data_IF_453740230800
#
_entry.id   IF_453740230800
#
_cell.length_a   1.000
_cell.length_b   1.000
_cell.length_c   1.000
_cell.angle_alpha   90.00
_cell.angle_beta   90.00
_cell.angle_gamma   90.00
#
_symmetry.space_group_name_H-M   'P 1'
#
loop_
_entity.id
_entity.type
_entity.pdbx_description
1 polymer ?
#
# COMPACT_ATOMS: atom_id res chain seq x y z
N UNK A 1 2.52 -26.73 -1.25
CA UNK A 1 4.23 -26.31 -1.24
C UNK A 1 4.70 -25.29 -0.89
N UNK A 2 5.74 -24.68 -0.04
CA UNK A 2 6.05 -22.88 0.01
C UNK A 2 6.87 -23.18 -1.32
N UNK A 3 6.17 -21.78 -1.79
CA UNK A 3 6.77 -20.87 -3.03
C UNK A 3 7.53 -19.87 -2.47
N UNK A 4 8.12 -19.62 -1.49
CA UNK A 4 8.83 -18.56 -1.03
C UNK A 4 10.57 -19.36 -1.06
N UNK A 5 10.36 -20.62 0.11
CA UNK A 5 11.37 -21.37 0.10
C UNK A 5 12.91 -20.82 0.59
N UNK A 6 13.86 -20.85 0.15
CA UNK A 6 15.14 -19.93 0.30
C UNK A 6 15.18 -18.51 0.05
N UNK A 7 14.23 -18.29 -0.63
CA UNK A 7 14.47 -16.18 -0.89
C UNK A 7 13.76 -15.67 -0.53
N UNK A 8 13.65 -15.76 1.17
CA UNK A 8 12.90 -14.95 2.24
C UNK A 8 13.25 -13.62 2.24
N UNK A 9 13.02 -12.48 2.22
CA UNK A 9 13.27 -11.08 2.00
C UNK A 9 13.71 -10.31 0.69
N UNK A 10 13.78 -11.66 -0.47
CA UNK A 10 14.56 -11.12 -2.11
C UNK A 10 12.99 -11.15 -3.02
N UNK A 11 11.79 -11.83 -2.14
CA UNK A 11 10.73 -11.94 -4.12
C UNK A 11 10.25 -10.80 -3.43
N UNK A 12 9.44 -9.84 -4.48
CA UNK A 12 8.79 -8.84 -4.89
C UNK A 12 7.62 -9.07 -5.36
N UNK A 13 6.54 -8.43 -4.56
CA UNK A 13 4.90 -8.47 -4.39
C UNK A 13 3.93 -7.23 -4.51
N UNK A 14 3.45 -7.30 -5.66
CA UNK A 14 2.92 -5.96 -5.87
C UNK A 14 1.44 -6.69 -6.12
N UNK A 15 0.97 -5.85 -5.35
CA UNK A 15 -1.10 -5.59 -5.30
C UNK A 15 -1.10 -4.46 -6.27
N UNK A 16 -2.23 -4.74 -7.18
CA UNK A 16 -2.64 -3.59 -8.12
C UNK A 16 -4.03 -2.99 -7.84
N UNK A 17 -4.18 -2.19 -8.33
CA UNK A 17 -5.75 -1.61 -7.99
C UNK A 17 -6.94 -2.06 -8.54
N UNK A 18 -7.57 -2.99 -7.75
CA UNK A 18 -9.03 -3.62 -7.93
C UNK A 18 -9.53 -2.63 -9.16
N UNK A 19 -10.17 -3.22 -10.05
CA UNK A 19 -11.02 -3.05 -10.92
C UNK A 19 -12.43 -2.90 -10.75
N UNK A 20 -13.91 -2.26 -11.20
CA UNK A 20 -14.90 -2.35 -11.18
C UNK A 20 -15.10 -3.97 -12.30
N UNK A 21 -16.18 -4.79 -11.54
CA UNK A 21 -16.74 -5.22 -12.70
C UNK A 21 -17.32 -4.73 -14.02
N UNK A 22 -17.26 -5.79 -15.12
CA UNK A 22 -17.86 -5.24 -16.29
C UNK A 22 -18.70 -4.58 -16.07
N UNK A 23 -19.04 -3.16 -16.73
CA UNK A 23 -20.47 -2.80 -16.86
C UNK A 23 -20.53 -1.85 -15.43
N UNK A 24 -19.74 -1.99 -14.48
CA UNK A 24 -19.83 -0.89 -13.02
C UNK A 24 -19.36 0.54 -13.66
N UNK A 25 -19.83 1.33 -13.07
CA UNK A 25 -19.38 2.72 -12.77
C UNK A 25 -17.70 2.72 -12.18
N UNK A 26 -16.83 3.46 -11.97
CA UNK A 26 -15.94 3.13 -11.40
C UNK A 26 -16.13 3.88 -10.17
N UNK A 27 -16.07 2.93 -8.58
CA UNK A 27 -15.81 3.83 -7.02
C UNK A 27 -14.65 3.26 -6.76
N UNK A 28 -13.90 3.93 -5.51
CA UNK A 28 -13.29 3.83 -4.76
C UNK A 28 -12.87 3.16 -4.37
N UNK A 29 -13.70 2.23 -3.85
CA UNK A 29 -13.64 0.64 -3.20
C UNK A 29 -12.62 -0.29 -3.63
N UNK A 30 -12.70 -0.23 -5.24
CA UNK A 30 -11.71 -1.12 -5.41
C UNK A 30 -9.72 -0.40 -4.77
N UNK A 31 -9.87 0.74 -4.98
CA UNK A 31 -8.46 1.08 -4.74
C UNK A 31 -8.15 1.21 -3.40
N UNK A 32 -9.33 1.40 -2.50
CA UNK A 32 -9.23 1.29 -0.82
C UNK A 32 -8.92 -0.08 -0.59
N UNK A 33 -9.83 -1.17 -0.99
CA UNK A 33 -9.25 -2.19 -1.34
C UNK A 33 -7.81 -3.18 -1.04
N UNK A 34 -7.20 -2.19 -2.68
CA UNK A 34 -5.42 -2.34 -3.04
C UNK A 34 -5.05 -1.76 -1.91
N UNK A 35 -5.15 -0.40 -1.33
CA UNK A 35 -4.39 -0.14 -0.22
C UNK A 35 -3.97 -0.60 1.05
N UNK A 36 -5.27 -1.03 1.21
CA UNK A 36 -5.47 -1.85 2.58
C UNK A 36 -4.53 -3.18 2.36
N UNK A 37 -4.77 -3.74 1.42
CA UNK A 37 -4.10 -5.26 0.92
C UNK A 37 -2.34 -5.11 0.92
N UNK A 38 -1.87 -3.81 0.46
CA UNK A 38 -0.46 -3.31 0.19
C UNK A 38 -0.23 -2.80 1.97
N UNK A 39 -0.97 -2.37 2.29
CA UNK A 39 -0.27 -2.53 3.72
C UNK A 39 -0.73 -3.37 4.84
N UNK A 40 -1.03 -4.68 4.43
CA UNK A 40 -1.35 -6.21 5.13
C UNK A 40 -0.16 -6.69 4.45
N UNK A 41 0.13 -6.61 3.62
CA UNK A 41 1.35 -7.47 2.44
C UNK A 41 2.99 -7.05 3.27
N UNK A 42 2.72 -5.62 3.29
CA UNK A 42 3.85 -5.11 3.28
C UNK A 42 4.71 -5.61 5.35
N UNK A 43 3.65 -6.16 5.78
CA UNK A 43 4.28 -6.97 7.25
C UNK A 43 4.21 -8.49 6.67
N UNK A 44 4.47 -8.84 5.77
CA UNK A 44 4.87 -10.49 5.57
C UNK A 44 6.53 -9.79 5.15
N UNK A 45 6.91 -10.69 6.21
CA UNK A 45 8.88 -10.59 6.23
C UNK A 45 9.52 -11.32 5.38
N UNK A 46 8.42 -12.14 4.64
CA UNK A 46 9.44 -13.01 3.63
C UNK A 46 9.31 -12.31 2.06
N UNK A 47 8.50 -10.81 2.25
CA UNK A 47 8.13 -10.59 0.67
C UNK A 47 8.95 -9.16 0.97
N UNK A 48 9.24 -8.59 0.10
CA UNK A 48 9.73 -6.94 -0.32
C UNK A 48 8.75 -6.27 -1.23
N UNK A 49 9.00 -4.74 -1.30
CA UNK A 49 8.52 -3.81 -2.38
C UNK A 49 7.23 -4.25 -2.93
N UNK A 50 6.26 -3.28 -1.51
CA UNK A 50 4.76 -3.50 -2.07
C UNK A 50 4.27 -2.35 -2.79
N UNK A 51 4.86 -0.98 -2.65
CA UNK A 51 4.31 0.28 -2.68
C UNK A 51 3.82 0.40 -4.19
N UNK A 52 2.93 0.39 -5.35
CA UNK A 52 2.06 0.65 -6.35
C UNK A 52 2.71 2.13 -7.10
N UNK A 53 2.68 2.83 -5.65
CA UNK A 53 2.61 4.06 -6.38
C UNK A 53 3.93 4.56 -7.10
N UNK A 54 4.68 4.00 -6.62
CA UNK A 54 6.32 3.30 -7.49
C UNK A 54 6.60 3.17 -8.70
N UNK A 55 5.71 2.65 -8.66
CA UNK A 55 5.56 1.63 -10.41
C UNK A 55 4.54 2.06 -10.72
N UNK A 56 3.72 3.24 -10.40
CA UNK A 56 2.26 3.73 -11.38
C UNK A 56 2.71 4.22 -13.00
N UNK A 57 4.02 5.17 -13.11
CA UNK A 57 4.34 5.69 -14.45
C UNK A 57 5.36 4.42 -15.20
N UNK A 58 5.73 3.74 -14.16
CA UNK A 58 6.78 2.36 -15.49
C UNK A 58 5.36 1.56 -16.08
N UNK A 59 4.46 0.67 -15.23
CA UNK A 59 3.33 0.31 -15.37
C UNK A 59 2.42 0.73 -16.67
N UNK A 60 2.16 2.25 -16.46
CA UNK A 60 1.49 3.16 -17.15
C UNK A 60 1.85 4.26 -17.65
N UNK A 61 2.92 4.40 -18.74
CA UNK A 61 3.41 5.28 -18.96
C UNK A 61 2.42 6.56 -19.63
N UNK A 62 1.48 6.74 -19.91
CA UNK A 62 0.70 7.60 -20.15
C UNK A 62 -0.78 7.47 -19.11
N UNK A 63 -1.10 8.96 -18.85
CA UNK A 63 -2.39 8.78 -17.45
C UNK A 63 -3.22 8.10 -18.03
N UNK A 64 -3.87 8.37 -19.24
CA UNK A 64 -5.09 7.33 -19.85
C UNK A 64 -5.29 5.79 -19.67
N UNK A 65 -3.80 5.17 -20.48
CA UNK A 65 -3.44 3.40 -19.51
C UNK A 65 -4.15 3.75 -18.14
N UNK A 66 -3.44 4.48 -16.81
CA UNK A 66 -3.82 4.35 -15.47
C UNK A 66 -4.96 4.52 -15.69
N UNK A 67 -5.66 5.47 -16.20
CA UNK A 67 -7.44 5.52 -16.29
C UNK A 67 -8.31 4.76 -17.06
N UNK A 68 -7.95 4.17 -17.77
CA UNK A 68 -8.70 2.54 -18.50
C UNK A 68 -8.23 1.64 -17.37
N UNK A 69 -7.04 1.46 -16.80
CA UNK A 69 -7.12 0.34 -15.99
C UNK A 69 -8.00 0.62 -15.28
N UNK A 70 -8.02 1.93 -14.34
CA UNK A 70 -8.89 1.86 -13.00
C UNK A 70 -10.37 1.93 -13.49
N UNK A 71 -10.60 2.31 -14.86
CA UNK A 71 -12.26 1.93 -15.23
C UNK A 71 -12.95 0.15 -15.64
N UNK A 72 -11.18 -0.83 -15.64
CA UNK A 72 -11.43 -2.00 -16.24
C UNK A 72 -11.46 -1.77 -17.88
N UNK A 73 -11.45 -1.05 -18.56
CA UNK A 73 -11.22 -0.17 -19.71
C UNK A 73 -10.05 -1.31 -20.79
N UNK A 74 -9.19 -1.35 -19.99
CA UNK A 74 -7.49 -1.81 -20.34
C UNK A 74 -7.53 -2.55 -20.69
N UNK A 75 -7.05 -3.52 -21.99
CA UNK A 75 -5.91 -4.92 -21.99
C UNK A 75 -5.82 -5.34 -20.49
N UNK A 76 -5.25 -6.79 -20.23
CA UNK A 76 -5.12 -7.31 -19.07
C UNK A 76 -3.16 -6.93 -19.04
N UNK A 77 -2.87 -6.60 -18.16
CA UNK A 77 -1.14 -6.42 -18.42
C UNK A 77 -0.27 -7.60 -18.89
N UNK A 78 0.62 -7.72 -19.44
CA UNK A 78 1.31 -8.50 -19.66
C UNK A 78 2.12 -8.83 -19.11
N UNK A 79 2.04 -9.32 -17.73
CA UNK A 79 2.53 -9.79 -16.23
C UNK A 79 4.33 -10.60 -16.54
N UNK A 80 4.10 -11.33 -17.51
CA UNK A 80 5.72 -12.36 -18.20
C UNK A 80 6.68 -11.33 -17.88
N UNK A 81 6.62 -10.35 -18.93
CA UNK A 81 7.32 -9.35 -19.63
C UNK A 81 7.86 -8.25 -18.46
N UNK A 82 6.38 -7.71 -17.70
CA UNK A 82 7.09 -6.96 -16.93
C UNK A 82 7.55 -7.52 -15.52
N UNK A 83 7.24 -8.88 -15.63
CA UNK A 83 7.82 -9.36 -13.99
C UNK A 83 9.67 -9.71 -14.14
N UNK A 84 9.76 -9.58 -15.73
CA UNK A 84 11.54 -9.87 -16.03
C UNK A 84 11.88 -8.03 -15.92
N UNK A 85 11.44 -7.03 -16.05
CA UNK A 85 12.07 -6.23 -16.71
C UNK A 85 12.21 -5.51 -14.90
N UNK A 86 10.94 -5.71 -14.66
CA UNK A 86 10.71 -4.96 -12.94
C UNK A 86 10.85 -5.82 -11.80
N UNK A 87 11.65 -6.80 -12.06
CA UNK A 87 12.02 -8.04 -11.49
C UNK A 87 10.80 -8.28 -10.59
N UNK A 88 9.69 -8.81 -10.51
CA UNK A 88 8.49 -8.66 -9.78
C UNK A 88 8.31 -10.72 -9.99
N UNK A 89 7.63 -10.84 -8.80
CA UNK A 89 7.39 -12.39 -9.15
C UNK A 89 6.04 -12.37 -8.93
N UNK A 90 5.47 -11.36 -7.77
CA UNK A 90 4.23 -11.94 -7.90
C UNK A 90 3.84 -10.46 -7.73
N UNK A 91 2.36 -11.01 -8.44
CA UNK A 91 1.43 -9.85 -9.07
C UNK A 91 -0.47 -10.10 -8.31
N UNK A 92 -0.97 -9.56 -7.38
CA UNK A 92 -1.62 -9.31 -6.98
C UNK A 92 -2.84 -8.54 -7.73
N UNK A 93 -4.08 -9.20 -8.28
CA UNK A 93 -5.23 -7.89 -9.19
C UNK A 93 -6.51 -8.69 -8.83
N UNK A 94 -6.97 -8.14 -9.30
CA UNK A 94 -8.55 -8.66 -9.72
C UNK A 94 -9.62 -7.38 -9.92
N UNK A 95 -11.04 -7.59 -9.58
CA UNK A 95 -12.09 -6.89 -9.81
C UNK A 95 -12.95 -6.91 -8.40
N UNK A 96 -13.28 -6.06 -8.22
CA UNK A 96 -14.70 -5.78 -7.49
C UNK A 96 -15.88 -5.26 -7.38
N UNK A 97 -16.93 -6.56 -7.21
CA UNK A 97 -18.49 -6.32 -7.82
C UNK A 97 -19.31 -6.40 -6.14
N UNK A 98 -20.23 -4.97 -6.01
CA UNK A 98 -20.37 -5.35 -4.37
C UNK A 98 -19.95 -5.42 -3.18
N UNK A 99 -19.98 -6.24 -1.87
CA UNK A 99 -19.19 -6.93 -1.12
C UNK A 99 -18.26 -7.98 -1.59
N UNK A 100 -18.34 -8.18 -2.58
CA UNK A 100 -17.31 -9.12 -3.00
C UNK A 100 -15.82 -8.75 -4.09
N UNK A 101 -14.97 -9.29 -3.66
CA UNK A 101 -13.69 -9.30 -4.69
C UNK A 101 -13.51 -10.39 -4.92
N UNK A 102 -12.85 -10.41 -6.15
CA UNK A 102 -12.68 -11.40 -7.19
C UNK A 102 -10.65 -11.25 -6.86
N UNK A 103 -10.14 -12.09 -6.87
CA UNK A 103 -8.58 -11.87 -6.45
C UNK A 103 -7.88 -13.03 -7.35
N UNK A 104 -7.00 -12.88 -7.99
CA UNK A 104 -6.10 -13.55 -8.39
C UNK A 104 -4.79 -13.26 -8.47
N UNK A 105 -3.85 -14.14 -8.25
CA UNK A 105 -2.23 -14.13 -7.99
C UNK A 105 -2.00 -14.47 -8.98
N UNK A 106 -0.58 -13.79 -9.57
CA UNK A 106 -0.09 -14.49 -10.80
C UNK A 106 1.41 -14.91 -10.28
N UNK A 107 1.96 -15.73 -10.75
CA UNK A 107 3.30 -16.33 -9.75
C UNK A 107 4.23 -16.57 -11.69
N UNK A 108 5.46 -15.34 -11.56
CA UNK A 108 6.50 -15.55 -12.86
C UNK A 108 6.97 -16.51 -12.82
N UNK A 109 7.58 -17.38 -11.65
CA UNK A 109 8.55 -18.23 -11.73
C UNK A 109 7.83 -19.19 -12.37
N UNK A 110 6.74 -19.80 -11.96
CA UNK A 110 5.45 -21.00 -12.71
C UNK A 110 4.72 -20.44 -13.47
N UNK A 111 4.68 -19.08 -14.20
CA UNK A 111 3.48 -19.00 -14.82
C UNK A 111 2.03 -19.86 -14.88
N UNK A 112 2.04 -19.51 -13.45
CA UNK A 112 0.76 -20.13 -12.97
C UNK A 112 -0.11 -18.86 -12.03
N UNK A 113 -1.12 -18.98 -12.22
CA UNK A 113 -2.34 -18.32 -11.48
C UNK A 113 -2.90 -19.02 -10.37
N UNK A 114 -3.82 -18.21 -9.40
CA UNK A 114 -4.77 -18.88 -8.31
C UNK A 114 -5.92 -18.03 -8.02
N UNK A 115 -6.64 -17.98 -8.31
CA UNK A 115 -8.58 -17.28 -8.10
C UNK A 115 -8.84 -17.46 -7.08
N UNK A 116 -9.63 -16.31 -6.52
CA UNK A 116 -10.15 -16.53 -4.90
C UNK A 116 -11.63 -15.86 -5.22
N UNK A 117 -11.99 -15.75 -4.24
CA UNK A 117 -13.48 -14.67 -3.97
C UNK A 117 -13.36 -14.26 -2.33
N UNK A 118 -13.37 -13.38 -2.24
CA UNK A 118 -13.44 -12.59 -0.76
C UNK A 118 -14.51 -11.65 -0.51
N UNK A 119 -15.84 -12.06 0.51
CA UNK A 119 -16.14 -11.06 0.96
C UNK A 119 -15.88 -9.79 1.67
N UNK A 120 -16.12 -8.78 1.87
CA UNK A 120 -15.68 -7.72 2.42
C UNK A 120 -16.60 -6.83 3.19
N UNK A 121 -16.40 -6.56 4.44
CA UNK A 121 -17.79 -5.83 5.33
C UNK A 121 -17.03 -4.72 5.93
N UNK A 122 -17.82 -3.49 5.72
CA UNK A 122 -17.09 -2.07 6.39
C UNK A 122 -17.23 -2.47 8.33
N UNK A 123 -18.66 -3.69 8.42
CA UNK A 123 -19.06 -4.19 9.64
C UNK A 123 -17.93 -4.20 10.93
N UNK A 124 -17.37 -5.41 9.93
CA UNK A 124 -15.82 -6.12 10.82
C UNK A 124 -14.75 -5.42 10.53
N UNK A 125 -14.98 -4.15 10.37
CA UNK A 125 -13.67 -3.33 9.89
C UNK A 125 -12.92 -3.88 9.32
N UNK A 126 -13.25 -4.18 7.82
CA UNK A 126 -12.32 -5.60 7.65
C UNK A 126 -11.49 -5.93 7.63
N UNK A 127 -11.89 -6.94 8.76
CA UNK A 127 -10.80 -7.81 9.55
C UNK A 127 -11.22 -9.40 9.13
N UNK A 128 -12.21 -10.06 9.19
CA UNK A 128 -12.91 -11.04 8.11
C UNK A 128 -12.20 -11.08 6.63
N UNK A 129 -12.17 -10.08 5.58
CA UNK A 129 -11.49 -10.04 4.46
C UNK A 129 -9.82 -10.25 4.59
N UNK A 130 -9.23 -9.77 5.39
CA UNK A 130 -8.21 -9.92 5.95
C UNK A 130 -7.31 -10.97 6.07
N UNK A 131 -8.58 -11.55 7.36
CA UNK A 131 -7.94 -13.17 7.49
C UNK A 131 -8.49 -14.26 6.39
N UNK A 132 -9.14 -13.73 5.52
CA UNK A 132 -9.31 -14.90 4.69
C UNK A 132 -8.87 -14.31 3.32
N UNK A 133 -7.78 -13.70 3.26
CA UNK A 133 -6.26 -12.92 2.39
C UNK A 133 -5.16 -13.25 2.96
N UNK A 134 -5.21 -13.66 4.08
CA UNK A 134 -4.10 -14.35 4.43
C UNK A 134 -4.06 -15.26 4.29
N UNK A 135 -5.23 -16.47 4.75
CA UNK A 135 -5.08 -17.72 4.62
C UNK A 135 -5.70 -17.77 3.03
N UNK A 136 -5.63 -17.21 2.08
CA UNK A 136 -5.56 -17.45 1.09
C UNK A 136 -3.94 -17.70 0.48
N UNK A 137 -3.12 -16.78 0.61
CA UNK A 137 -1.98 -16.42 0.57
C UNK A 137 -1.32 -17.46 0.96
N UNK A 138 -1.46 -18.05 2.20
CA UNK A 138 -0.83 -19.07 2.61
C UNK A 138 -1.11 -20.69 2.10
N UNK A 139 -2.86 -20.80 1.53
CA UNK A 139 -2.94 -21.74 0.57
C UNK A 139 -2.28 -21.79 -1.08
N UNK A 140 -2.06 -20.48 -1.45
CA UNK A 140 -1.12 -20.76 -2.35
C UNK A 140 0.52 -20.64 -2.58
N UNK A 141 1.14 -21.18 -0.92
CA UNK A 141 2.51 -21.46 -0.63
C UNK A 141 3.13 -19.82 -0.73
N UNK A 142 2.59 -18.87 0.07
CA UNK A 142 2.55 -17.84 0.27
C UNK A 142 2.90 -17.38 1.92
N UNK A 143 3.14 -18.24 3.02
CA UNK A 143 2.59 -18.27 4.03
C UNK A 143 2.88 -16.56 4.98
N UNK A 144 2.00 -16.15 5.69
CA UNK A 144 2.34 -15.18 6.18
C UNK A 144 2.94 -15.44 7.57
N UNK A 145 4.06 -14.56 8.13
CA UNK A 145 4.85 -15.10 9.33
C UNK A 145 3.58 -14.85 10.89
N UNK A 146 3.99 -16.29 11.46
CA UNK A 146 2.85 -16.18 12.94
C UNK A 146 2.44 -14.72 13.48
N UNK A 147 3.77 -14.87 13.88
CA UNK A 147 4.20 -13.12 14.54
C UNK A 147 3.36 -11.77 13.89
N UNK A 148 3.34 -11.40 12.77
CA UNK A 148 2.84 -10.94 11.94
C UNK A 148 1.30 -11.06 11.37
N UNK A 149 0.41 -12.07 11.77
CA UNK A 149 -0.53 -12.01 11.76
C UNK A 149 -2.06 -11.14 12.35
N UNK A 150 -1.76 -11.40 13.83
CA UNK A 150 -2.58 -10.43 14.65
C UNK A 150 -2.03 -9.02 14.31
N UNK A 151 -1.11 -8.20 14.20
CA UNK A 151 -0.50 -6.95 13.25
C UNK A 151 -1.33 -6.68 12.06
N UNK A 152 -1.24 -8.09 11.50
CA UNK A 152 -2.28 -7.58 9.87
C UNK A 152 -3.48 -7.32 9.93
N UNK A 153 -4.40 -7.58 11.43
CA UNK A 153 -5.53 -7.52 11.81
C UNK A 153 -6.34 -6.48 12.33
N UNK A 154 -5.28 -4.91 12.27
CA UNK A 154 -6.27 -4.11 13.43
C UNK A 154 -7.48 -3.71 12.35
N UNK A 155 -8.38 -3.44 13.49
CA UNK A 155 -9.41 -2.89 13.21
C UNK A 155 -9.45 -1.34 11.83
N UNK A 156 -9.56 -1.38 10.48
CA UNK A 156 -9.38 -0.47 9.91
C UNK A 156 -11.24 -0.21 10.03
N UNK A 157 -11.39 1.20 10.84
CA UNK A 157 -12.89 1.90 10.87
C UNK A 157 -13.22 2.91 9.69
N UNK A 158 -13.77 2.52 8.74
CA UNK A 158 -14.35 2.98 7.66
C UNK A 158 -15.88 2.75 6.83
N UNK A 159 -16.24 2.95 6.69
CA UNK A 159 -17.94 3.13 5.94
C UNK A 159 -17.58 2.64 4.57
N UNK A 160 -18.38 2.20 3.56
CA UNK A 160 -18.68 1.85 2.32
C UNK A 160 -18.31 3.44 1.57
N UNK A 161 -18.95 4.38 1.83
CA UNK A 161 -18.83 5.90 1.64
C UNK A 161 -17.15 6.32 1.67
N UNK A 162 -16.64 6.25 3.06
CA UNK A 162 -15.47 6.14 3.36
C UNK A 162 -14.52 5.20 2.19
N UNK A 163 -14.61 3.79 2.30
CA UNK A 163 -13.61 3.64 1.14
C UNK A 163 -13.91 4.12 0.03
N UNK A 164 -14.91 4.66 -0.77
CA UNK A 164 -15.02 5.50 -1.91
C UNK A 164 -13.98 7.10 -2.16
N UNK A 165 -14.45 7.50 -0.70
CA UNK A 165 -13.98 8.66 -0.80
C UNK A 165 -12.23 8.77 -0.96
N UNK A 166 -11.93 7.37 0.42
CA UNK A 166 -10.54 7.07 0.14
C UNK A 166 -9.86 6.65 -0.76
N UNK A 167 -10.29 6.03 -1.95
CA UNK A 167 -9.76 5.20 -3.39
C UNK A 167 -9.81 6.62 -4.10
N UNK A 168 -10.74 7.91 -4.04
CA UNK A 168 -10.51 8.92 -5.41
C UNK A 168 -9.94 9.78 -4.86
N UNK A 169 -9.02 9.69 -3.43
CA UNK A 169 -8.61 10.57 -3.05
C UNK A 169 -6.81 9.62 -3.72
N UNK A 170 -6.79 8.34 -3.01
CA UNK A 170 -5.73 7.22 -3.55
C UNK A 170 -5.47 7.83 -4.80
N UNK A 171 -5.92 7.91 -6.00
CA UNK A 171 -6.45 8.18 -7.46
C UNK A 171 -5.81 9.05 -7.53
N UNK A 172 -6.61 10.35 -6.97
CA UNK A 172 -5.73 11.80 -7.05
C UNK A 172 -4.12 11.69 -6.21
N UNK A 173 -3.96 10.79 -5.66
CA UNK A 173 -2.56 10.90 -5.40
C UNK A 173 -1.52 10.59 -6.37
N UNK A 174 -2.14 9.19 -6.85
CA UNK A 174 -1.30 8.23 -7.76
C UNK A 174 -0.85 9.26 -8.73
N UNK A 175 -2.35 9.70 -9.85
CA UNK A 175 -2.15 10.68 -10.95
C UNK A 175 -0.83 11.65 -10.60
N UNK A 176 -0.90 12.34 -9.27
CA UNK A 176 -0.18 13.09 -8.85
C UNK A 176 1.41 13.33 -9.28
N UNK A 177 1.55 12.22 -8.56
CA UNK A 177 2.76 11.72 -8.31
C UNK A 177 3.53 11.04 -9.16
N UNK A 178 2.49 10.21 -10.63
CA UNK A 178 3.06 9.85 -11.27
C UNK A 178 3.54 10.76 -12.64
N UNK A 179 2.00 11.28 -12.75
CA UNK A 179 1.98 11.72 -13.92
C UNK A 179 2.46 13.90 -13.88
N UNK A 180 2.37 14.42 -12.58
CA UNK A 180 2.44 15.84 -12.67
C UNK A 180 4.00 16.23 -12.50
N UNK A 181 4.18 17.55 -12.11
CA UNK A 181 6.03 17.92 -12.18
C UNK A 181 5.87 17.70 -10.62
N UNK A 182 7.65 17.50 -10.03
CA UNK A 182 7.63 17.80 -9.05
C UNK A 182 7.15 19.12 -8.27
N UNK A 183 7.12 19.98 -8.78
CA UNK A 183 7.10 21.28 -8.31
C UNK A 183 5.76 21.85 -7.70
N UNK A 184 4.63 21.35 -8.19
CA UNK A 184 3.19 21.67 -7.68
C UNK A 184 2.91 21.10 -6.58
N UNK A 185 2.00 21.01 -6.26
CA UNK A 185 1.27 20.64 -5.10
C UNK A 185 -0.55 20.42 -5.29
N UNK A 186 -0.10 18.80 -4.69
CA UNK A 186 -1.82 18.42 -4.65
C UNK A 186 -2.78 18.75 -3.94
N UNK A 187 -4.07 18.83 -4.38
CA UNK A 187 -5.27 19.36 -3.52
C UNK A 187 -5.63 18.41 -2.43
N UNK A 188 -5.42 18.80 -0.92
CA UNK A 188 -5.31 18.00 0.13
C UNK A 188 -7.10 17.89 0.43
N UNK A 189 -8.16 18.56 0.24
CA UNK A 189 -9.43 18.38 0.20
C UNK A 189 -10.16 17.27 -0.23
N UNK A 190 -9.64 16.47 -1.05
CA UNK A 190 -9.94 15.05 -1.14
C UNK A 190 -9.73 14.41 -0.19
N UNK A 191 -8.18 14.14 0.69
CA UNK A 191 -8.07 13.59 1.47
C UNK A 191 -8.71 14.07 2.97
N UNK A 192 -8.50 15.22 3.07
CA UNK A 192 -9.44 15.72 4.30
C UNK A 192 -10.49 15.36 4.58
N UNK A 193 -11.19 15.20 3.24
CA UNK A 193 -13.15 14.66 3.03
C UNK A 193 -12.85 13.21 3.79
N UNK A 194 -12.11 12.33 3.34
CA UNK A 194 -11.50 10.88 3.81
C UNK A 194 -11.16 10.50 5.18
N UNK A 195 -10.60 11.59 5.37
CA UNK A 195 -10.01 11.68 7.04
C UNK A 195 -11.83 12.54 8.13
N UNK A 196 -12.32 12.92 7.52
CA UNK A 196 -13.82 13.86 8.44
C UNK A 196 -14.34 12.30 8.25
N UNK A 197 -15.05 11.67 7.03
CA UNK A 197 -15.71 10.56 6.82
C UNK A 197 -15.10 9.04 7.93
N UNK A 198 -13.85 9.48 8.54
CA UNK A 198 -13.11 8.13 8.73
C UNK A 198 -11.83 8.37 9.33
N UNK A 199 -12.19 9.07 10.70
CA UNK A 199 -11.24 9.96 11.42
C UNK A 199 -10.09 8.62 12.48
N UNK A 200 -10.68 7.21 12.51
CA UNK A 200 -10.14 6.63 13.15
C UNK A 200 -9.83 5.37 12.06
N UNK A 201 -9.59 5.79 11.17
CA UNK A 201 -8.89 4.77 9.84
C UNK A 201 -7.33 5.07 9.73
N UNK A 202 -6.56 3.84 9.88
CA UNK A 202 -5.28 4.36 9.83
C UNK A 202 -4.88 4.41 8.04
N UNK A 203 -6.08 4.45 7.46
CA UNK A 203 -5.95 4.26 5.72
C UNK A 203 -5.89 5.86 5.36
N UNK A 204 -6.91 6.78 5.79
CA UNK A 204 -7.28 8.06 5.99
C UNK A 204 -5.74 9.01 6.16
N UNK A 205 -5.65 8.46 7.59
CA UNK A 205 -4.73 9.89 8.50
C UNK A 205 -3.43 9.19 7.90
N UNK A 206 -3.04 7.85 7.08
CA UNK A 206 -1.96 7.49 6.30
C UNK A 206 -1.52 8.34 4.98
N UNK A 207 -2.64 8.07 4.62
CA UNK A 207 -2.77 8.42 3.05
C UNK A 207 -2.64 10.51 3.08
N UNK A 208 -3.18 10.77 4.06
CA UNK A 208 -3.51 12.38 4.50
C UNK A 208 -1.89 12.87 4.40
N UNK A 209 -1.27 12.03 5.38
CA UNK A 209 -0.13 12.60 5.56
C UNK A 209 0.95 12.28 4.33
N UNK A 210 0.67 11.52 3.74
CA UNK A 210 1.56 11.45 2.49
C UNK A 210 1.57 12.09 1.36
N UNK A 211 0.23 12.73 1.44
CA UNK A 211 -0.55 13.98 0.59
C UNK A 211 0.24 15.30 0.60
N UNK A 212 0.21 15.98 2.02
CA UNK A 212 0.84 16.58 3.10
C UNK A 212 2.45 16.24 2.71
N UNK A 213 3.22 15.18 2.81
CA UNK A 213 4.36 15.44 3.07
C UNK A 213 4.95 15.82 1.33
N UNK A 214 4.05 15.14 0.18
CA UNK A 214 4.01 15.59 -1.38
C UNK A 214 4.24 17.01 -1.68
N UNK A 215 3.22 17.64 -1.04
CA UNK A 215 3.47 18.90 -0.65
C UNK A 215 4.55 19.78 0.16
N UNK A 216 5.35 18.75 0.53
CA UNK A 216 6.36 19.25 1.43
C UNK A 216 6.17 20.00 3.04
N UNK A 217 4.60 19.79 2.90
CA UNK A 217 4.17 20.11 4.37
C UNK A 217 4.41 19.13 5.49
N UNK A 218 5.55 19.20 6.16
CA UNK A 218 6.44 18.48 6.67
C UNK A 218 5.40 18.33 8.27
N UNK A 219 5.08 19.27 9.14
CA UNK A 219 4.76 19.14 10.19
C UNK A 219 2.70 18.80 10.29
N UNK A 220 2.22 19.11 9.25
CA UNK A 220 0.96 18.43 9.03
C UNK A 220 0.84 17.06 8.99
N UNK A 221 1.87 16.55 7.73
CA UNK A 221 2.08 15.46 7.09
C UNK A 221 3.02 14.57 8.47
N UNK A 222 3.43 14.76 9.07
CA UNK A 222 3.64 14.54 10.48
C UNK A 222 2.89 14.16 11.60
N UNK A 223 1.78 14.94 11.61
CA UNK A 223 0.64 15.03 12.25
C UNK A 223 -0.42 13.89 11.88
N UNK A 224 -0.82 13.56 10.51
CA UNK A 224 -1.64 12.82 10.03
C UNK A 224 -0.50 11.23 10.09
N UNK A 225 0.81 11.12 9.72
CA UNK A 225 0.84 10.09 10.17
C UNK A 225 1.31 9.52 11.79
N UNK A 226 1.44 10.25 12.64
CA UNK A 226 1.70 9.86 14.50
C UNK A 226 0.18 9.35 14.68
N UNK A 227 -1.18 9.72 13.87
CA UNK A 227 -2.53 9.41 14.32
C UNK A 227 -2.72 8.11 13.55
N UNK A 228 -1.95 8.45 12.45
CA UNK A 228 -2.08 6.34 12.50
C UNK A 228 -0.99 5.45 12.79
N UNK A 229 -0.13 5.70 13.18
CA UNK A 229 0.39 4.66 14.11
C UNK A 229 -0.11 4.89 15.49
N UNK A 230 -0.87 5.65 16.09
CA UNK A 230 -2.11 5.48 16.76
C UNK A 230 -3.09 4.26 16.59
N UNK A 231 -3.84 4.19 15.65
CA UNK A 231 -4.70 3.29 15.20
C UNK A 231 -3.66 2.06 14.67
N UNK A 232 -2.69 1.90 14.57
CA UNK A 232 -2.27 0.83 13.88
C UNK A 232 -0.74 1.03 14.29
N UNK A 233 -0.28 0.58 15.24
CA UNK A 233 1.31 0.37 15.62
C UNK A 233 2.18 -0.23 15.16
N UNK A 234 1.81 -1.26 14.12
CA UNK A 234 2.52 -1.89 12.87
C UNK A 234 2.74 -1.19 11.67
N UNK A 235 1.90 -0.14 11.38
CA UNK A 235 1.64 0.62 10.26
C UNK A 235 3.13 1.43 9.80
N UNK A 236 3.92 0.36 9.10
CA UNK A 236 5.09 0.65 8.43
C UNK A 236 5.06 1.79 7.67
N UNK A 237 3.99 1.91 6.35
CA UNK A 237 4.47 2.71 5.96
C UNK A 237 4.11 4.13 6.42
N UNK A 238 3.38 4.58 7.61
CA UNK A 238 3.37 5.77 8.37
C UNK A 238 4.57 6.11 8.74
N UNK A 239 5.12 5.04 9.50
CA UNK A 239 6.68 5.03 10.16
C UNK A 239 7.68 5.67 9.20
N UNK A 240 7.60 5.23 7.87
CA UNK A 240 8.63 5.53 6.85
C UNK A 240 8.13 6.58 6.69
N UNK A 241 6.98 7.67 6.70
CA UNK A 241 6.50 8.54 6.54
C UNK A 241 7.37 9.54 7.38
N UNK A 242 7.03 9.12 9.01
CA UNK A 242 8.07 9.94 10.23
C UNK A 242 9.35 9.84 9.60
N UNK A 243 9.92 8.67 9.52
CA UNK A 243 11.29 9.15 9.18
C UNK A 243 11.62 10.24 8.38
N UNK A 244 11.08 10.17 7.55
CA UNK A 244 11.09 11.14 6.06
C UNK A 244 11.00 12.52 6.64
N UNK A 245 9.60 12.53 6.97
CA UNK A 245 9.51 14.22 8.16
C UNK A 245 10.35 14.84 8.77
N UNK A 246 11.12 13.64 9.63
CA UNK A 246 12.27 13.80 10.70
C UNK A 246 13.66 14.42 9.74
N UNK A 247 13.92 13.74 8.39
CA UNK A 247 14.85 13.95 8.03
C UNK A 247 14.75 15.28 6.73
N UNK A 248 13.91 15.95 7.17
CA UNK A 248 13.39 17.10 6.05
C UNK A 248 12.98 18.39 6.98
N UNK A 249 12.65 17.87 8.40
CA UNK A 249 12.51 18.97 9.42
C UNK A 249 13.75 19.17 10.45
N UNK A 250 14.85 18.43 9.74
CA UNK A 250 16.02 18.31 10.94
C UNK A 250 16.09 18.15 12.17
N UNK A 251 15.16 16.79 12.38
CA UNK A 251 15.00 15.78 13.51
C UNK A 251 15.64 14.49 13.18
N UNK A 252 17.10 14.35 13.76
CA UNK A 252 17.45 13.20 13.33
C UNK A 252 17.09 12.14 14.10
N UNK A 253 17.04 12.23 15.43
CA UNK A 253 16.88 11.72 16.04
C UNK A 253 15.16 10.90 15.77
N UNK A 254 14.58 11.77 15.75
CA UNK A 254 13.00 10.98 15.57
C UNK A 254 13.27 10.43 13.66
N UNK A 255 14.19 10.71 12.95
CA UNK A 255 13.95 10.19 11.69
C UNK A 255 14.75 9.16 11.88
N UNK A 256 15.95 8.05 12.92
CA UNK A 256 16.34 7.51 13.43
C UNK A 256 15.56 6.35 14.28
N UNK A 257 14.48 7.23 15.33
CA UNK A 257 13.55 6.55 15.84
C UNK A 257 12.41 5.70 14.97
N UNK A 258 11.89 6.34 13.96
CA UNK A 258 11.29 5.58 13.03
C UNK A 258 11.59 4.27 12.27
N UNK A 259 12.66 4.63 11.39
CA UNK A 259 13.58 3.83 11.27
C UNK A 259 13.58 2.60 11.95
N UNK A 260 14.18 2.95 12.91
CA UNK A 260 14.48 1.50 14.10
C UNK A 260 13.04 0.81 14.14
N UNK A 261 12.30 1.37 14.92
CA UNK A 261 10.66 0.87 14.86
C UNK A 261 9.94 0.06 13.43
N UNK A 262 10.10 0.57 12.35
CA UNK A 262 9.63 0.06 10.94
C UNK A 262 10.57 -1.15 11.09
N UNK A 263 11.67 -1.13 11.25
CA UNK A 263 12.96 -2.32 11.16
C UNK A 263 11.91 -3.37 12.11
N UNK A 264 11.80 -3.18 13.43
CA UNK A 264 11.30 -4.10 14.63
C UNK A 264 10.40 -4.85 14.49
N UNK A 265 9.07 -4.25 13.78
CA UNK A 265 7.89 -4.68 13.10
C UNK A 265 8.34 -5.36 12.10
N UNK A 266 8.93 -5.05 11.04
CA UNK A 266 9.21 -6.10 10.24
C UNK A 266 10.20 -7.40 10.55
N UNK A 267 10.80 -7.48 11.91
CA UNK A 267 12.05 -8.01 12.43
C UNK A 267 12.87 -8.57 11.11
N UNK A 268 13.41 -6.69 10.52
CA UNK A 268 14.71 -6.33 9.70
C UNK A 268 15.77 -6.24 10.72
N UNK A 269 16.82 -6.15 10.74
CA UNK A 269 18.31 -5.30 11.21
C UNK A 269 18.32 -3.77 10.75
N UNK A 270 18.02 -3.39 12.55
CA UNK A 270 17.95 -1.97 13.34
C UNK A 270 18.87 -1.61 12.76
N UNK A 271 19.93 -2.12 12.87
CA UNK A 271 21.41 -1.05 13.23
C UNK A 271 21.80 -0.74 11.53
N UNK A 272 21.12 -1.71 10.47
CA UNK A 272 21.28 -1.49 9.35
C UNK A 272 20.04 -0.37 8.61
N UNK A 273 19.16 -0.72 9.41
CA UNK A 273 17.89 0.15 8.83
C UNK A 273 18.68 1.87 9.80
N UNK A 274 19.11 2.04 10.42
CA UNK A 274 19.52 3.53 10.97
C UNK A 274 20.61 3.63 10.26
N UNK A 275 21.85 3.15 9.76
CA UNK A 275 23.18 3.52 8.85
C UNK A 275 22.23 3.72 7.56
N UNK A 276 21.22 3.07 6.86
CA UNK A 276 21.11 3.60 5.63
C UNK A 276 20.12 5.05 5.63
N UNK A 277 19.16 5.13 7.23
CA UNK A 277 18.89 6.39 7.15
C UNK A 277 19.59 7.94 7.71
N UNK A 278 20.90 7.67 8.36
CA UNK A 278 22.04 8.20 8.63
C UNK A 278 22.57 8.38 6.91
N UNK A 279 22.93 7.82 6.20
CA UNK A 279 22.91 7.58 4.91
C UNK A 279 22.10 9.08 3.89
N UNK A 280 20.63 8.62 4.21
CA UNK A 280 19.72 9.69 3.37
C UNK A 280 19.49 10.91 4.25
N UNK A 281 20.23 10.69 5.76
CA UNK A 281 19.91 12.56 6.18
C UNK A 281 21.43 13.48 5.96
N UNK A 282 22.37 12.62 5.63
CA UNK A 282 23.87 13.39 4.75
C UNK A 282 23.48 13.84 3.74
N UNK A 283 23.23 13.12 2.73
CA UNK A 283 22.31 13.31 1.63
C UNK A 283 21.57 14.67 1.61
N UNK A 284 20.19 14.65 2.34
CA UNK A 284 19.26 15.97 2.68
C UNK A 284 19.70 16.97 2.66
N UNK A 285 20.86 17.20 4.37
CA UNK A 285 21.35 17.92 5.02
C UNK A 285 22.09 18.00 5.20
N UNK A 286 23.28 17.80 4.76
CA UNK A 286 24.79 17.93 4.19
C UNK A 286 24.76 19.13 3.57
#
# INVERSE_FOLDING_TARGET
MDRIGNEKGKLRFIVLPLQPAPADSFSGVGLALHFLMGNTVVLNTNLKEFWFGWRTKKLFPVKEDFTAYLTGQNQPLAFKPLSEEQKIRFWLYGRVKGDLASLSIYDSSTDSHADTEIRFSPDDHLVGFRKAFIAQLSGYGIPFPEAMRAPALWPEKMSYEGMDVLGRALKSFYYYSAYTDKTGRIDTAPFEKAVALSPESFMTQNLLGWAHYRNKDYPPARAGFLRAVLVNSAGTGAMAGLMWCGIFMKNKEEALFWASRAAEVRNQDVAKARQKTIKRWNKYNS
#
